data_IF_956743634977
#
_entry.id   IF_956743634977
#
_cell.length_a   1.000
_cell.length_b   1.000
_cell.length_c   1.000
_cell.angle_alpha   90.00
_cell.angle_beta   90.00
_cell.angle_gamma   90.00
#
_symmetry.space_group_name_H-M   'P 1'
#
loop_
_entity.id
_entity.type
_entity.pdbx_description
1 polymer ?
#
# COMPACT_ATOMS: atom_id res chain seq x y z
N UNK A 1 6.47 -0.06 12.02
CA UNK A 1 7.76 -0.05 11.43
C UNK A 1 9.01 -1.25 11.44
N UNK A 2 9.24 -1.72 12.27
CA UNK A 2 10.04 -3.31 12.22
C UNK A 2 9.57 -3.61 11.55
N UNK A 3 8.35 -4.12 10.82
CA UNK A 3 7.53 -5.09 10.05
C UNK A 3 8.21 -5.25 8.39
N UNK A 4 8.39 -3.05 8.13
CA UNK A 4 9.01 -3.03 6.92
C UNK A 4 10.48 -2.73 6.59
N UNK A 5 10.59 -2.81 7.10
CA UNK A 5 12.55 -2.67 7.75
C UNK A 5 12.71 -4.26 7.43
N UNK A 6 11.79 -5.18 8.21
CA UNK A 6 12.32 -6.53 8.35
C UNK A 6 12.08 -7.36 6.60
N UNK A 7 10.96 -6.72 6.13
CA UNK A 7 10.60 -6.84 4.69
C UNK A 7 11.44 -6.83 3.63
N UNK A 8 12.36 -5.36 3.90
CA UNK A 8 13.16 -4.70 3.15
C UNK A 8 14.90 -5.55 3.03
N UNK A 9 14.65 -5.99 4.52
CA UNK A 9 16.21 -6.51 4.83
C UNK A 9 15.83 -7.71 3.81
N UNK A 10 14.82 -8.90 4.12
CA UNK A 10 14.54 -9.91 3.27
C UNK A 10 15.00 -10.22 1.94
N UNK A 11 14.53 -8.69 1.24
CA UNK A 11 14.06 -8.88 0.03
C UNK A 11 15.08 -8.44 -0.63
N UNK A 12 16.01 -9.43 -1.26
CA UNK A 12 17.19 -8.74 -1.87
C UNK A 12 17.21 -8.28 -3.48
N UNK A 13 16.40 -8.12 -3.79
CA UNK A 13 15.90 -7.83 -5.57
C UNK A 13 14.89 -6.33 -5.24
N UNK A 14 14.91 -5.95 -4.32
CA UNK A 14 14.20 -4.80 -3.87
C UNK A 14 15.02 -3.73 -3.50
N UNK A 15 14.78 -2.53 -3.67
CA UNK A 15 15.47 -1.33 -3.39
C UNK A 15 14.34 -0.57 -2.61
N UNK A 16 13.47 -0.82 -2.03
CA UNK A 16 12.35 -0.06 -1.36
C UNK A 16 11.04 -1.46 -0.90
N UNK A 17 10.49 -1.33 0.49
CA UNK A 17 9.41 -1.81 0.66
C UNK A 17 8.45 -0.67 1.23
N UNK A 18 7.30 -1.95 1.11
CA UNK A 18 5.90 -1.04 1.86
C UNK A 18 4.94 -2.17 2.71
N UNK A 19 3.74 -2.13 3.16
CA UNK A 19 3.32 -2.57 4.01
C UNK A 19 1.95 -2.55 3.03
N UNK A 20 0.84 -3.93 2.86
CA UNK A 20 -0.31 -3.80 2.59
C UNK A 20 -1.55 -4.67 3.71
N UNK A 21 -2.53 -4.69 3.80
CA UNK A 21 -3.53 -5.23 4.06
C UNK A 21 -4.58 -5.49 3.21
N UNK A 22 -5.34 -7.21 3.89
CA UNK A 22 -6.25 -7.50 2.67
C UNK A 22 -7.68 -6.24 2.62
N UNK A 23 -7.97 -6.17 1.81
CA UNK A 23 -9.51 -5.56 1.86
C UNK A 23 -10.31 -5.97 1.87
N UNK A 24 -11.19 -5.85 2.67
CA UNK A 24 -12.26 -6.63 3.33
C UNK A 24 -13.43 -6.10 3.12
N UNK A 25 -13.62 -4.55 2.84
CA UNK A 25 -15.14 -3.84 3.32
C UNK A 25 -15.15 -3.69 1.30
N UNK A 26 -16.15 -4.30 0.56
CA UNK A 26 -16.30 -3.93 -0.63
C UNK A 26 -16.50 -2.38 -1.00
N UNK A 27 -16.91 -1.72 -0.15
CA UNK A 27 -16.96 -0.13 -0.32
C UNK A 27 -15.40 0.24 -0.86
N UNK A 28 -14.62 -0.01 0.24
CA UNK A 28 -13.01 0.24 -0.29
C UNK A 28 -12.35 0.04 -1.54
N UNK A 29 -12.88 -1.22 -2.19
CA UNK A 29 -13.03 -1.20 -3.48
C UNK A 29 -12.87 0.27 -4.68
N UNK A 30 -14.10 0.64 -4.47
CA UNK A 30 -14.09 1.74 -5.43
C UNK A 30 -14.10 2.96 -4.57
N UNK A 31 -13.36 3.42 -3.60
CA UNK A 31 -12.98 4.33 -2.89
C UNK A 31 -12.06 4.83 -3.58
N UNK A 32 -11.35 5.68 -4.04
CA UNK A 32 -10.40 6.15 -4.69
C UNK A 32 -9.11 6.71 -3.63
N UNK A 33 -9.57 6.56 -2.32
CA UNK A 33 -8.98 7.48 -1.06
C UNK A 33 -7.99 6.03 -1.01
N UNK A 34 -8.93 4.92 -0.89
CA UNK A 34 -8.12 4.04 -0.95
C UNK A 34 -7.46 2.81 -1.53
N UNK A 35 -5.74 3.24 -1.13
CA UNK A 35 -4.78 2.46 -2.58
C UNK A 35 -4.88 1.36 -2.62
N UNK A 36 -5.30 0.55 -4.00
CA UNK A 36 -4.97 -0.88 -4.13
C UNK A 36 -3.57 -1.63 -4.63
N UNK A 37 -3.18 -2.30 -4.40
CA UNK A 37 -1.93 -2.91 -4.73
C UNK A 37 -2.24 -4.50 -4.93
N UNK A 38 -1.79 -4.89 -6.19
CA UNK A 38 -1.63 -5.95 -7.00
C UNK A 38 0.03 -6.51 -6.29
N UNK A 39 -0.05 -7.71 -6.21
CA UNK A 39 1.54 -8.28 -5.94
C UNK A 39 1.60 -9.63 -6.55
N UNK A 40 3.34 -9.66 -7.38
CA UNK A 40 3.46 -11.22 -7.33
C UNK A 40 2.98 -12.03 -6.79
N UNK A 41 3.95 -13.74 -6.95
CA UNK A 41 3.62 -14.55 -6.06
C UNK A 41 4.91 -14.77 -4.85
N UNK A 42 6.16 -13.74 -5.28
CA UNK A 42 6.94 -13.74 -4.26
C UNK A 42 6.96 -12.08 -3.86
N UNK A 43 5.61 -11.21 -3.72
CA UNK A 43 5.51 -10.66 -2.68
C UNK A 43 6.14 -8.95 -3.31
N UNK A 44 6.35 -8.80 -4.59
CA UNK A 44 6.76 -7.40 -5.15
C UNK A 44 5.40 -6.88 -5.78
N UNK A 45 5.58 -5.40 -5.26
CA UNK A 45 4.44 -4.96 -6.06
C UNK A 45 4.50 -4.80 -7.51
N UNK A 46 3.21 -5.37 -8.60
CA UNK A 46 3.07 -5.22 -9.48
C UNK A 46 2.04 -4.02 -10.27
N UNK A 47 1.37 -3.20 -9.77
CA UNK A 47 1.28 -1.84 -9.72
C UNK A 47 0.41 -1.84 -8.77
N UNK A 48 0.34 -0.13 -8.26
CA UNK A 48 -0.53 0.13 -7.41
C UNK A 48 -1.48 1.19 -8.50
N UNK A 49 -2.68 1.53 -7.51
CA UNK A 49 -3.89 2.30 -8.02
C UNK A 49 -4.65 2.97 -7.37
N UNK A 50 -5.48 3.81 -7.83
CA UNK A 50 -7.04 4.41 -7.20
C UNK A 50 -7.47 3.43 -7.16
N UNK A 51 -7.66 2.94 -8.72
CA UNK A 51 -9.24 1.81 -9.30
C UNK A 51 -8.86 1.22 -8.55
N UNK A 52 -10.20 0.27 -9.14
CA UNK A 52 -10.07 -1.22 -8.67
C UNK A 52 -9.40 -1.64 -9.21
N UNK A 53 -8.19 -2.56 -8.74
CA UNK A 53 -7.37 -3.35 -9.40
C UNK A 53 -7.62 -4.37 -7.79
N UNK A 54 -7.47 -5.97 -8.83
CA UNK A 54 -7.45 -5.91 -9.92
C UNK A 54 -9.36 -6.19 -10.40
N UNK A 55 -9.37 -6.26 -11.73
CA UNK A 55 -10.62 -5.97 -12.59
C UNK A 55 -11.27 -8.09 -12.25
N UNK A 56 -12.15 -7.60 -11.63
CA UNK A 56 -12.95 -9.22 -11.54
C UNK A 56 -13.60 -9.35 -12.36
N UNK A 57 -13.15 -10.01 -13.37
CA UNK A 57 -14.31 -9.97 -14.87
C UNK A 57 -16.30 -10.61 -14.25
N UNK A 58 -16.24 -11.79 -13.62
CA UNK A 58 -17.54 -12.43 -12.94
C UNK A 58 -17.98 -12.02 -11.76
N UNK A 59 -18.53 -12.12 -11.45
CA UNK A 59 -19.42 -11.81 -10.20
C UNK A 59 -19.15 -12.87 -9.16
N UNK A 60 -17.91 -13.68 -8.81
CA UNK A 60 -17.96 -14.10 -7.90
C UNK A 60 -17.80 -13.85 -6.80
N UNK A 61 -18.89 -14.47 -6.40
CA UNK A 61 -18.80 -13.97 -4.83
C UNK A 61 -17.85 -13.71 -4.14
N UNK A 62 -17.48 -12.77 -3.14
CA UNK A 62 -16.60 -12.78 -2.42
C UNK A 62 -16.38 -13.90 -1.72
N UNK A 63 -16.10 -15.14 -1.70
CA UNK A 63 -15.64 -16.61 -0.72
C UNK A 63 -14.57 -15.78 0.57
N UNK A 64 -14.87 -15.60 1.50
CA UNK A 64 -13.85 -14.71 2.32
C UNK A 64 -12.14 -15.07 1.97
N UNK A 65 -12.48 -16.41 1.78
CA UNK A 65 -11.22 -17.44 1.57
C UNK A 65 -10.30 -16.62 0.30
N UNK A 66 -10.96 -15.91 -1.10
CA UNK A 66 -10.43 -16.18 -1.57
C UNK A 66 -9.93 -14.33 -2.25
N UNK A 67 -10.95 -13.67 -1.92
CA UNK A 67 -10.47 -12.39 -1.99
C UNK A 67 -9.76 -11.72 -1.09
N UNK A 68 -8.98 -11.98 -0.16
CA UNK A 68 -8.27 -11.19 0.92
C UNK A 68 -6.86 -11.27 0.11
N UNK A 69 -6.88 -12.75 -0.80
CA UNK A 69 -5.16 -12.68 -1.43
C UNK A 69 -4.83 -11.80 -2.66
N UNK A 70 -5.75 -11.78 -3.30
CA UNK A 70 -5.38 -10.60 -4.22
C UNK A 70 -5.60 -9.21 -4.49
N UNK A 71 -6.79 -8.53 -3.40
CA UNK A 71 -7.01 -7.47 -3.48
C UNK A 71 -6.29 -6.54 -1.71
N UNK A 72 -5.88 -5.88 -1.98
CA UNK A 72 -4.81 -5.64 -1.11
C UNK A 72 -5.31 -4.22 -0.73
N UNK A 73 -5.07 -3.48 0.30
CA UNK A 73 -5.11 -1.82 0.63
C UNK A 73 -3.53 -1.88 0.77
N UNK A 74 -3.09 -0.82 -0.07
CA UNK A 74 -1.59 -0.08 0.30
C UNK A 74 -1.73 0.63 1.86
N UNK A 75 -0.96 0.19 2.61
CA UNK A 75 -0.57 0.98 3.91
C UNK A 75 0.83 2.18 3.43
N UNK A 76 0.69 3.57 3.43
CA UNK A 76 1.41 4.62 3.20
C UNK A 76 3.06 4.79 3.91
N UNK A 77 3.16 3.06 4.54
CA UNK A 77 4.90 3.08 5.11
C UNK A 77 5.21 2.28 4.34
N UNK A 78 6.52 3.11 4.44
CA UNK A 78 7.79 2.72 3.47
C UNK A 78 9.34 2.70 4.29
N UNK A 79 10.12 1.91 3.88
CA UNK A 79 11.70 1.53 3.94
C UNK A 79 12.47 1.52 2.60
N UNK A 80 13.28 2.64 3.16
CA UNK A 80 14.22 2.55 1.49
C UNK A 80 15.73 2.19 1.61
N UNK A 81 16.49 1.39 0.94
CA UNK A 81 18.00 1.58 1.10
C UNK A 81 18.53 3.09 0.76
N UNK A 82 19.27 3.15 1.40
CA UNK A 82 19.79 4.85 1.97
C UNK A 82 20.40 4.97 0.05
N UNK A 83 20.89 4.05 -0.63
CA UNK A 83 21.99 4.53 -1.48
C UNK A 83 20.44 4.49 -2.88
N UNK A 84 19.67 3.96 -2.73
CA UNK A 84 18.34 3.90 -3.46
C UNK A 84 17.46 5.51 -3.06
N UNK A 85 17.31 5.71 -2.01
CA UNK A 85 16.46 6.89 -1.57
C UNK A 85 17.42 8.11 -2.22
N UNK A 86 18.81 7.81 -2.54
CA UNK A 86 19.34 9.33 -3.26
C UNK A 86 19.09 9.12 -4.91
N UNK A 87 18.93 8.00 -5.01
CA UNK A 87 19.01 7.88 -6.28
C UNK A 87 17.23 8.08 -7.35
N UNK A 88 16.47 7.40 -5.96
CA UNK A 88 14.80 7.92 -6.41
C UNK A 88 14.71 9.74 -6.41
N UNK A 89 15.05 10.42 -5.52
CA UNK A 89 14.92 11.47 -5.74
C UNK A 89 15.00 12.31 -7.03
N UNK A 90 16.27 11.66 -7.48
CA UNK A 90 16.82 12.27 -8.78
C UNK A 90 16.25 11.70 -9.99
N UNK A 91 15.49 10.80 -9.83
CA UNK A 91 14.64 9.87 -10.99
C UNK A 91 13.39 10.69 -11.28
N UNK A 92 13.37 10.64 -12.87
CA UNK A 92 12.40 11.70 -13.73
C UNK A 92 11.26 11.07 -13.42
N UNK A 93 9.97 12.21 -12.82
CA UNK A 93 8.79 11.73 -12.31
C UNK A 93 8.42 10.83 -13.64
N UNK A 94 7.11 9.97 -13.34
CA UNK A 94 6.57 9.13 -14.06
C UNK A 94 5.44 9.34 -15.04
N UNK A 95 4.93 9.41 -15.55
CA UNK A 95 3.40 10.13 -15.96
C UNK A 95 2.32 8.86 -15.62
N UNK A 96 2.54 7.39 -14.99
CA UNK A 96 1.27 6.90 -14.18
C UNK A 96 1.73 7.56 -12.73
N UNK A 97 2.74 8.32 -12.40
CA UNK A 97 2.98 8.70 -10.42
C UNK A 97 1.85 9.91 -11.01
N UNK A 98 1.79 11.08 -11.76
CA UNK A 98 1.33 11.48 -12.16
C UNK A 98 -0.47 12.00 -12.24
N UNK A 99 -0.65 10.62 -12.92
CA UNK A 99 -2.05 10.47 -13.61
C UNK A 99 -2.42 9.77 -12.42
N UNK A 100 -1.87 9.34 -11.52
CA UNK A 100 -2.74 8.33 -10.17
C UNK A 100 -1.99 9.01 -8.83
N UNK A 101 -1.04 9.99 -9.06
CA UNK A 101 -0.64 10.77 -7.72
C UNK A 101 0.03 10.19 -6.72
N UNK A 102 0.59 8.60 -7.34
CA UNK A 102 1.60 7.82 -6.48
C UNK A 102 2.78 7.87 -6.56
N UNK A 103 3.53 8.57 -6.03
CA UNK A 103 5.17 8.22 -6.05
C UNK A 103 6.18 7.57 -5.68
N UNK A 104 4.90 5.99 -5.07
CA UNK A 104 5.75 4.93 -5.56
C UNK A 104 5.67 4.19 -7.35
N UNK A 105 4.92 4.69 -7.79
CA UNK A 105 4.20 4.03 -9.31
C UNK A 105 6.55 4.76 -10.20
N UNK A 106 6.41 5.35 -9.85
CA UNK A 106 8.12 6.20 -10.43
C UNK A 106 9.18 5.07 -10.10
N UNK A 107 9.16 4.27 -9.12
CA UNK A 107 9.84 3.06 -8.85
C UNK A 107 9.47 2.43 -10.01
N UNK A 108 8.52 1.92 -10.32
CA UNK A 108 7.94 0.82 -11.26
C UNK A 108 8.24 1.09 -12.45
N UNK A 109 7.96 2.08 -13.17
CA UNK A 109 8.00 2.91 -14.14
C UNK A 109 10.01 3.03 -14.27
N UNK A 110 10.99 2.71 -13.71
CA UNK A 110 11.94 2.59 -13.69
C UNK A 110 12.48 1.30 -13.69
N UNK A 111 11.55 0.44 -13.30
CA UNK A 111 11.70 -0.74 -13.32
C UNK A 111 12.52 -1.65 -11.51
N UNK A 112 12.67 -0.53 -11.04
CA UNK A 112 13.23 -0.72 -9.52
C UNK A 112 11.76 -1.82 -8.89
N UNK A 113 12.28 -3.02 -8.09
CA UNK A 113 11.34 -3.54 -7.59
C UNK A 113 11.01 -2.63 -5.97
N UNK A 114 9.39 -3.25 -5.75
CA UNK A 114 8.97 -3.15 -4.00
C UNK A 114 8.22 -4.15 -3.81
N UNK A 115 8.92 -4.62 -2.55
CA UNK A 115 8.19 -5.57 -1.48
C UNK A 115 7.31 -5.01 -1.04
N UNK A 116 5.98 -6.05 -0.67
CA UNK A 116 5.23 -5.97 0.04
C UNK A 116 4.69 -6.78 0.77
N UNK A 117 5.20 -6.32 2.61
CA UNK A 117 4.55 -7.51 3.55
C UNK A 117 3.12 -7.01 3.68
N UNK A 118 2.56 -8.38 4.48
CA UNK A 118 0.98 -8.44 4.72
C UNK A 118 1.43 -7.63 6.48
N UNK A 119 0.68 -6.36 6.50
CA UNK A 119 0.69 -6.00 7.86
C UNK A 119 0.21 -6.80 8.76
N UNK A 120 1.00 -6.88 9.91
CA UNK A 120 0.21 -7.76 11.03
C UNK A 120 -0.70 -7.40 12.24
N UNK A 121 -0.91 -6.12 11.66
CA UNK A 121 -2.14 -4.71 12.51
C UNK A 121 -2.62 -3.86 11.76
N UNK A 122 -4.02 -3.81 11.70
CA UNK A 122 -4.44 -2.80 11.20
C UNK A 122 -3.92 -1.33 11.90
N UNK A 123 -3.34 -0.24 10.95
CA UNK A 123 -3.02 0.70 11.58
C UNK A 123 -4.23 1.94 12.20
N UNK A 124 -4.00 2.66 12.95
CA UNK A 124 -4.58 3.71 13.23
C UNK A 124 -5.33 4.24 11.99
N UNK A 125 -6.59 5.48 12.00
CA UNK A 125 -6.66 5.98 11.11
C UNK A 125 -6.06 6.92 10.91
N UNK A 126 -5.33 7.70 9.46
CA UNK A 126 -4.87 8.89 9.36
C UNK A 126 -4.99 9.92 9.62
N UNK A 127 -4.58 11.00 9.81
CA UNK A 127 -5.49 12.53 10.02
C UNK A 127 -4.73 12.96 8.88
N UNK A 128 -5.80 13.58 8.03
CA UNK A 128 -5.67 14.24 6.74
C UNK A 128 -6.71 15.52 7.04
N UNK A 129 -7.81 14.85 7.35
CA UNK A 129 -8.67 15.64 7.61
C UNK A 129 -9.09 15.91 9.21
N UNK A 130 -9.92 17.64 9.57
CA UNK A 130 -10.64 17.53 10.82
C UNK A 130 -11.18 16.91 11.26
N UNK A 131 -11.91 16.30 10.61
CA UNK A 131 -12.68 15.41 10.82
C UNK A 131 -12.26 13.98 11.36
N UNK A 132 -11.25 13.59 10.62
CA UNK A 132 -9.88 12.22 11.07
C UNK A 132 -9.34 12.81 12.49
N UNK A 133 -9.26 14.07 12.29
CA UNK A 133 -8.52 14.06 13.71
C UNK A 133 -9.14 14.27 14.61
N UNK A 134 -10.38 14.74 14.99
CA UNK A 134 -11.74 14.74 15.57
C UNK A 134 -12.00 12.84 15.94
N UNK A 135 -11.94 12.00 15.34
CA UNK A 135 -11.95 10.73 15.37
C UNK A 135 -10.93 10.33 16.51
N UNK A 136 -9.50 10.57 15.58
CA UNK A 136 -8.36 10.42 16.32
C UNK A 136 -8.36 10.41 17.81
N UNK A 137 -8.67 11.94 18.56
CA UNK A 137 -8.65 12.28 19.48
C UNK A 137 -9.88 10.94 20.62
N UNK A 138 -11.10 11.05 19.86
CA UNK A 138 -11.81 9.58 20.43
C UNK A 138 -11.09 8.82 20.85
N UNK A 139 -10.24 8.12 19.89
CA UNK A 139 -10.16 6.77 20.27
C UNK A 139 -8.79 7.01 21.21
N UNK A 140 -8.26 8.16 21.22
CA UNK A 140 -6.92 8.33 22.52
C UNK A 140 -7.91 8.71 23.73
N UNK A 141 -9.26 9.42 23.62
CA UNK A 141 -9.70 9.12 25.07
C UNK A 141 -10.21 8.24 25.50
N UNK A 142 -10.56 7.31 24.70
CA UNK A 142 -11.35 5.56 24.99
C UNK A 142 -9.81 4.97 25.96
N UNK A 143 -8.93 5.24 25.31
CA UNK A 143 -7.78 4.27 25.93
C UNK A 143 -7.31 4.34 27.16
N UNK A 144 -7.83 5.65 27.44
CA UNK A 144 -7.26 6.29 28.89
C UNK A 144 -8.00 6.15 29.50
N UNK A 145 -9.20 5.26 29.93
CA UNK A 145 -10.47 4.93 30.56
C UNK A 145 -10.38 3.48 30.62
#
# INVERSE_FOLDING_TARGET
IDQVAECLAGATEAEMATVSLPLVRHEDMNDPSVVKVVVDRRGYALYFSRAPIPFVRNDVPPDNATHPRYMRRHIGLYAYRVGYLRRFVSLEPSPLEQVESLEQLRALWHGDRIAVAAAESIPGPGVDTLADLEEVIQIFERRDT
#
